data_IF_418384124969
#
_entry.id   IF_418384124969
#
_cell.length_a   1.000
_cell.length_b   1.000
_cell.length_c   1.000
_cell.angle_alpha   90.00
_cell.angle_beta   90.00
_cell.angle_gamma   90.00
#
_symmetry.space_group_name_H-M   'P 1'
#
loop_
_entity.id
_entity.type
_entity.pdbx_description
1 polymer ?
#
# COMPACT_ATOMS: atom_id res chain seq x y z
N UNK A 1 -10.57 -8.85 51.90
CA UNK A 1 -9.84 -7.73 51.16
C UNK A 1 -9.54 -8.12 49.68
N UNK A 2 -10.12 -8.67 49.26
CA UNK A 2 -9.31 -8.95 47.74
C UNK A 2 -9.03 -8.40 46.57
N UNK A 3 -7.67 -7.34 46.69
CA UNK A 3 -7.32 -6.36 45.64
C UNK A 3 -7.09 -7.60 44.69
N UNK A 4 -8.03 -6.82 43.89
CA UNK A 4 -8.00 -7.00 42.13
C UNK A 4 -6.54 -6.64 41.95
N UNK A 5 -5.88 -8.19 41.36
CA UNK A 5 -4.58 -7.59 40.49
C UNK A 5 -4.78 -6.53 38.99
N UNK A 6 -5.25 -5.64 39.64
CA UNK A 6 -4.92 -4.66 38.39
C UNK A 6 -4.22 -3.91 38.40
N UNK A 7 -2.39 -4.82 38.21
CA UNK A 7 -1.35 -3.98 38.28
C UNK A 7 -1.23 -3.12 36.90
N UNK A 8 -1.71 -2.28 36.45
CA UNK A 8 -1.54 -1.47 35.55
C UNK A 8 -2.28 -0.50 35.49
N UNK A 9 -1.53 0.74 35.42
CA UNK A 9 -2.72 2.29 35.12
C UNK A 9 -3.20 2.04 34.47
N UNK A 10 -4.71 2.02 34.30
CA UNK A 10 -5.93 1.89 33.56
C UNK A 10 -5.28 3.21 32.79
N UNK A 11 -5.10 2.67 31.36
CA UNK A 11 -4.74 4.13 30.13
C UNK A 11 -6.11 4.41 29.85
N UNK A 12 -5.67 5.79 29.81
CA UNK A 12 -7.52 6.35 28.49
C UNK A 12 -7.54 5.72 27.38
N UNK A 13 -8.60 6.68 27.00
CA UNK A 13 -9.69 5.84 25.95
C UNK A 13 -8.26 7.00 24.77
N UNK A 14 -8.29 8.63 25.03
CA UNK A 14 -7.03 8.76 23.86
C UNK A 14 -6.11 8.14 23.98
N UNK A 15 -5.29 7.59 24.88
CA UNK A 15 -3.99 6.46 24.61
C UNK A 15 -4.26 5.43 23.18
N UNK A 16 -5.21 5.43 23.25
CA UNK A 16 -5.61 4.21 22.61
C UNK A 16 -6.31 4.55 21.30
N UNK A 17 -7.15 5.55 20.91
CA UNK A 17 -6.67 6.23 19.56
C UNK A 17 -5.47 6.69 19.08
N UNK A 18 -4.84 7.71 20.30
CA UNK A 18 -3.40 7.75 19.22
C UNK A 18 -2.68 6.64 19.21
N UNK A 19 -2.91 5.52 19.72
CA UNK A 19 -1.51 4.45 19.26
C UNK A 19 -2.36 3.67 18.22
N UNK A 20 -3.52 3.99 17.70
CA UNK A 20 -4.30 3.52 16.03
C UNK A 20 -3.86 4.17 15.51
N UNK A 21 -3.72 5.70 15.92
CA UNK A 21 -3.65 6.79 14.76
C UNK A 21 -1.29 6.39 14.23
N UNK A 22 -1.10 6.51 15.27
CA UNK A 22 0.54 6.02 15.66
C UNK A 22 1.13 5.02 14.34
N UNK A 23 -0.06 4.17 14.60
CA UNK A 23 0.66 2.88 13.74
C UNK A 23 -0.17 2.75 11.89
N UNK A 24 -0.75 3.28 12.33
CA UNK A 24 -1.67 3.97 10.85
C UNK A 24 -0.51 4.67 9.73
N UNK A 25 -0.25 5.49 10.88
CA UNK A 25 0.56 6.53 9.71
C UNK A 25 2.26 6.10 9.62
N UNK A 26 2.34 5.23 10.75
CA UNK A 26 3.43 4.63 10.28
C UNK A 26 3.34 3.84 8.89
N UNK A 27 2.28 3.03 8.93
CA UNK A 27 2.24 2.11 7.66
C UNK A 27 1.79 2.94 6.84
N UNK A 28 1.23 4.10 6.51
CA UNK A 28 1.20 4.88 5.41
C UNK A 28 2.75 5.24 4.88
N UNK A 29 3.54 5.59 5.73
CA UNK A 29 5.03 5.52 5.23
C UNK A 29 5.48 5.06 4.34
N UNK A 30 5.56 3.68 5.39
CA UNK A 30 6.02 2.38 4.75
C UNK A 30 5.42 2.56 3.08
N UNK A 31 4.34 2.42 2.95
CA UNK A 31 3.25 2.47 1.83
C UNK A 31 4.16 3.88 0.69
N UNK A 32 3.88 5.06 1.00
CA UNK A 32 4.25 5.68 0.54
C UNK A 32 6.05 6.00 -0.22
N UNK A 33 6.87 5.04 0.51
CA UNK A 33 8.27 4.79 0.39
C UNK A 33 8.32 3.63 -0.67
N UNK A 34 7.52 2.67 -0.84
CA UNK A 34 7.14 1.31 -1.76
C UNK A 34 8.08 1.68 -2.97
N UNK A 35 7.46 2.15 -3.65
CA UNK A 35 7.57 2.91 -5.25
C UNK A 35 9.53 2.83 -5.38
N UNK A 36 9.97 3.82 -4.17
CA UNK A 36 11.66 3.50 -4.16
C UNK A 36 12.17 2.56 -4.39
N UNK A 37 13.49 3.05 -4.87
CA UNK A 37 14.39 1.75 -5.13
C UNK A 37 15.20 1.45 -3.94
N UNK A 38 15.51 -0.06 -4.00
CA UNK A 38 15.35 -0.88 -2.51
C UNK A 38 16.09 -0.41 -1.71
N UNK A 39 17.71 -0.12 -2.07
CA UNK A 39 18.62 0.75 -1.65
C UNK A 39 18.13 2.04 -0.81
N UNK A 40 17.66 2.91 -1.15
CA UNK A 40 17.09 4.71 -0.75
C UNK A 40 15.95 4.19 -0.04
N UNK A 41 14.62 2.70 -0.38
CA UNK A 41 13.60 2.83 0.42
C UNK A 41 14.29 2.05 1.65
N UNK A 42 15.23 1.11 1.55
CA UNK A 42 15.56 0.74 3.17
C UNK A 42 15.77 1.91 4.19
N UNK A 43 17.21 2.66 3.78
CA UNK A 43 17.65 4.02 4.32
C UNK A 43 16.56 5.15 4.40
N UNK A 44 15.53 5.52 3.94
CA UNK A 44 14.23 5.90 4.18
C UNK A 44 13.76 5.43 5.14
N UNK A 45 13.06 4.41 5.47
CA UNK A 45 12.46 3.52 6.58
C UNK A 45 13.50 3.18 7.32
N UNK A 46 14.58 3.03 7.41
CA UNK A 46 15.33 3.31 8.84
C UNK A 46 15.31 4.51 9.19
N UNK A 47 15.18 5.52 8.55
CA UNK A 47 15.14 6.93 9.37
C UNK A 47 13.70 7.26 9.99
N UNK A 48 12.91 6.70 9.07
CA UNK A 48 11.14 6.91 9.13
C UNK A 48 11.29 6.06 10.76
N UNK A 49 11.73 4.91 11.28
CA UNK A 49 11.91 4.16 12.15
C UNK A 49 12.71 4.87 13.41
N UNK A 50 13.68 5.22 13.04
CA UNK A 50 14.06 6.13 13.97
C UNK A 50 13.66 7.07 14.77
N UNK A 51 13.18 8.05 13.76
CA UNK A 51 11.44 9.07 14.05
C UNK A 51 10.83 9.17 14.75
N UNK A 52 10.56 7.49 14.80
CA UNK A 52 9.31 7.07 15.83
C UNK A 52 9.35 6.74 16.67
N UNK A 53 10.84 5.75 16.90
CA UNK A 53 11.80 5.45 18.45
C UNK A 53 11.90 6.24 19.26
N UNK A 54 12.43 7.75 18.51
CA UNK A 54 12.58 9.03 19.33
C UNK A 54 11.53 9.18 20.15
N UNK A 55 10.38 8.95 19.61
CA UNK A 55 9.15 9.30 20.66
C UNK A 55 8.33 8.24 21.49
N UNK A 56 8.43 6.90 21.00
CA UNK A 56 8.61 6.16 21.55
C UNK A 56 7.56 5.88 23.27
N UNK A 57 8.33 6.63 24.26
CA UNK A 57 8.05 6.37 25.53
C UNK A 57 7.36 8.11 25.87
N UNK A 58 6.73 8.58 25.06
CA UNK A 58 5.97 9.77 24.82
C UNK A 58 4.60 9.61 25.56
N UNK A 59 4.49 10.16 26.78
CA UNK A 59 3.13 9.57 27.75
C UNK A 59 1.56 10.93 27.39
N UNK A 60 2.47 12.15 27.41
CA UNK A 60 1.53 13.05 27.40
C UNK A 60 0.51 13.44 26.18
N UNK A 61 -0.54 12.94 25.87
CA UNK A 61 -1.62 12.94 25.02
C UNK A 61 -1.66 14.01 24.03
N UNK A 62 -1.34 15.42 24.36
CA UNK A 62 -1.76 16.37 23.39
C UNK A 62 -0.23 16.68 22.81
N UNK A 63 1.06 16.39 23.49
CA UNK A 63 2.13 16.42 22.71
C UNK A 63 2.48 15.16 21.57
N UNK A 64 1.86 13.76 21.61
CA UNK A 64 1.54 12.60 21.13
C UNK A 64 0.96 13.11 20.31
N UNK A 65 -0.79 14.28 20.28
CA UNK A 65 -1.69 14.71 19.21
C UNK A 65 -1.02 15.95 17.98
N UNK A 66 -0.02 16.36 18.87
CA UNK A 66 1.24 17.34 18.02
C UNK A 66 2.02 16.61 17.64
N UNK A 67 2.74 15.68 17.97
CA UNK A 67 3.68 14.89 16.97
C UNK A 67 2.65 14.05 15.49
N UNK A 68 2.04 13.98 15.59
CA UNK A 68 0.84 12.83 14.65
C UNK A 68 0.29 13.93 14.07
N UNK A 69 -0.14 15.37 14.01
CA UNK A 69 0.15 16.49 12.91
C UNK A 69 0.90 16.80 12.35
N UNK A 70 2.57 17.01 13.35
CA UNK A 70 3.64 16.89 12.23
C UNK A 70 4.48 16.14 11.57
N UNK A 71 3.72 14.70 11.82
CA UNK A 71 4.42 13.43 10.70
C UNK A 71 2.99 13.26 9.49
N UNK A 72 2.05 14.15 9.76
CA UNK A 72 1.18 14.39 8.82
C UNK A 72 1.93 15.07 7.48
N UNK A 73 2.30 16.06 8.08
CA UNK A 73 3.10 17.45 7.48
C UNK A 73 3.64 16.69 6.70
N UNK A 74 5.17 16.00 7.42
CA UNK A 74 5.98 15.05 6.88
C UNK A 74 5.58 13.95 5.89
N UNK A 75 4.70 13.44 6.30
CA UNK A 75 4.06 12.32 5.07
C UNK A 75 3.77 12.92 4.05
N UNK A 76 3.36 14.15 3.58
CA UNK A 76 3.36 15.12 2.44
C UNK A 76 4.40 15.46 1.88
N UNK A 77 5.09 15.91 2.40
CA UNK A 77 6.50 15.97 1.45
C UNK A 77 7.08 14.98 1.44
N UNK A 78 7.07 14.18 2.30
CA UNK A 78 8.00 12.64 1.82
C UNK A 78 7.09 12.03 0.32
N UNK A 79 5.74 12.22 0.03
CA UNK A 79 4.78 11.59 -0.66
C UNK A 79 5.13 12.24 -1.64
N UNK A 80 5.60 13.96 -1.82
CA UNK A 80 5.60 14.85 -3.09
C UNK A 80 7.60 14.64 -3.70
N UNK A 81 8.14 14.17 -2.54
CA UNK A 81 9.69 13.73 -3.02
C UNK A 81 9.76 12.11 -3.45
N UNK A 82 8.77 11.30 -3.32
CA UNK A 82 8.42 10.40 -3.94
C UNK A 82 8.22 10.40 -5.26
N UNK A 83 7.14 10.80 -5.35
CA UNK A 83 6.40 11.87 -6.86
C UNK A 83 7.42 12.20 -7.76
N UNK A 84 8.35 13.05 -7.20
CA UNK A 84 9.36 14.05 -8.11
C UNK A 84 10.45 12.73 -8.44
N UNK A 85 10.85 11.80 -7.02
CA UNK A 85 12.02 11.08 -7.58
C UNK A 85 11.09 9.41 -9.05
N UNK A 86 10.16 9.31 -8.41
CA UNK A 86 9.68 8.43 -9.51
C UNK A 86 9.28 9.27 -10.94
N UNK A 87 8.72 10.83 -11.16
CA UNK A 87 8.60 10.94 -12.60
C UNK A 87 10.31 11.21 -13.30
N UNK A 88 11.36 11.90 -12.36
CA UNK A 88 12.79 11.68 -12.82
C UNK A 88 13.04 10.75 -13.34
N UNK A 89 13.09 9.33 -12.48
CA UNK A 89 13.34 8.06 -13.30
C UNK A 89 12.47 7.61 -14.79
N UNK A 90 11.05 8.10 -14.38
CA UNK A 90 10.85 7.98 -15.85
C UNK A 90 11.73 8.59 -17.21
N UNK A 91 11.86 9.91 -17.00
CA UNK A 91 12.24 10.67 -17.61
C UNK A 91 14.08 10.11 -17.85
N UNK A 92 14.38 9.73 -17.65
CA UNK A 92 15.87 8.99 -17.78
C UNK A 92 15.87 7.76 -18.77
N UNK A 93 14.68 6.88 -18.06
CA UNK A 93 14.38 5.52 -18.70
C UNK A 93 13.84 5.89 -20.12
N UNK A 94 13.06 7.24 -20.73
CA UNK A 94 12.55 7.59 -21.48
C UNK A 94 14.11 8.39 -22.54
N UNK A 95 15.01 8.31 -22.04
CA UNK A 95 16.16 8.87 -22.76
C UNK A 95 17.29 8.07 -22.98
N UNK A 96 16.79 6.92 -22.89
CA UNK A 96 17.90 5.56 -22.86
C UNK A 96 17.74 4.81 -24.04
N UNK A 97 16.61 4.95 -23.48
CA UNK A 97 15.56 4.42 -25.23
C UNK A 97 15.86 5.34 -26.61
N UNK A 98 15.64 6.45 -26.63
CA UNK A 98 16.41 7.49 -27.91
C UNK A 98 17.78 7.35 -27.94
N UNK A 99 18.52 6.95 -27.05
CA UNK A 99 20.39 6.58 -27.47
C UNK A 99 20.18 5.52 -28.05
N UNK A 100 19.76 4.41 -28.74
CA UNK A 100 19.81 3.47 -29.37
C UNK A 100 19.50 3.58 -30.78
N UNK A 101 18.90 4.74 -31.16
CA UNK A 101 18.25 4.77 -32.46
C UNK A 101 19.02 5.49 -33.26
N UNK A 102 20.16 5.75 -33.28
CA UNK A 102 20.65 6.55 -34.10
C UNK A 102 22.75 5.87 -35.09
N UNK A 103 22.34 4.43 -35.05
CA UNK A 103 23.48 4.23 -35.13
C UNK A 103 23.26 2.90 -36.45
N UNK A 104 21.52 3.22 -36.99
CA UNK A 104 21.57 1.65 -37.83
C UNK A 104 21.40 2.74 -39.24
N UNK A 105 22.89 2.40 -39.98
CA UNK A 105 23.27 2.54 -40.87
C UNK A 105 21.77 2.35 -42.59
N UNK A 106 21.37 3.25 -43.34
CA UNK A 106 20.94 2.86 -44.41
C UNK A 106 20.96 1.43 -45.35
N UNK A 107 20.25 0.68 -45.10
CA UNK A 107 19.91 -0.28 -46.00
C UNK A 107 18.38 -0.69 -46.64
N UNK A 108 17.85 0.30 -47.09
CA UNK A 108 17.04 -0.50 -48.50
C UNK A 108 15.55 -0.81 -48.10
N UNK A 109 14.83 0.35 -48.50
CA UNK A 109 13.31 -0.32 -48.93
C UNK A 109 13.24 -1.34 -49.55
N UNK A 110 12.37 -2.74 -48.92
CA UNK A 110 11.60 -3.70 -49.41
C UNK A 110 10.00 -3.47 -49.24
N UNK A 111 9.31 -3.17 -49.72
CA UNK A 111 8.01 -3.19 -50.52
C UNK A 111 7.63 -4.34 -50.66
N UNK A 112 6.32 -4.53 -50.46
CA UNK A 112 5.30 -6.00 -50.63
C UNK A 112 5.35 -7.35 -49.48
N UNK A 113 4.06 -7.53 -48.74
CA UNK A 113 3.48 -8.31 -48.84
C UNK A 113 3.74 -9.67 -48.88
N UNK A 114 3.07 -10.62 -47.83
CA UNK A 114 2.38 -11.32 -47.87
C UNK A 114 1.32 -12.02 -46.22
N UNK A 115 0.34 -11.62 -46.13
CA UNK A 115 -0.50 -11.94 -45.09
C UNK A 115 -0.51 -13.34 -45.13
N UNK A 116 -0.10 -13.80 -43.69
CA UNK A 116 -0.97 -15.04 -43.41
C UNK A 116 -1.72 -15.07 -42.56
N UNK A 117 -2.91 -15.68 -43.46
CA UNK A 117 -4.01 -15.49 -42.60
C UNK A 117 -4.45 -17.01 -41.30
N UNK A 118 -4.70 -16.33 -40.55
CA UNK A 118 -5.23 -17.37 -39.40
C UNK A 118 -4.95 -18.38 -38.59
N UNK A 119 -4.66 -18.38 -37.07
CA UNK A 119 -4.48 -18.86 -36.20
C UNK A 119 -5.60 -18.28 -35.24
N UNK A 120 -6.49 -18.61 -35.33
CA UNK A 120 -7.67 -18.53 -33.77
C UNK A 120 -6.92 -17.78 -32.50
N UNK A 121 -7.63 -16.34 -32.73
CA UNK A 121 -7.73 -15.68 -31.84
C UNK A 121 -8.76 -16.26 -30.75
N UNK A 122 -8.11 -17.12 -29.94
CA UNK A 122 -8.94 -17.31 -28.48
C UNK A 122 -8.88 -16.31 -27.93
N UNK A 123 -9.75 -15.23 -28.04
CA UNK A 123 -10.16 -14.14 -26.93
C UNK A 123 -9.75 -14.85 -25.45
N UNK A 124 -8.97 -14.16 -25.00
CA UNK A 124 -8.50 -14.25 -23.43
C UNK A 124 -9.51 -12.96 -22.42
N UNK A 125 -10.99 -13.67 -22.20
CA UNK A 125 -11.61 -13.16 -21.40
C UNK A 125 -11.48 -12.23 -20.61
N UNK A 126 -11.78 -11.14 -20.96
CA UNK A 126 -12.04 -9.92 -20.31
C UNK A 126 -13.03 -9.67 -19.35
N UNK A 127 -13.28 -10.79 -18.07
CA UNK A 127 -14.40 -10.76 -17.00
C UNK A 127 -13.50 -11.62 -15.69
N UNK A 128 -12.62 -12.29 -15.63
CA UNK A 128 -12.45 -12.86 -14.35
C UNK A 128 -12.47 -12.02 -13.27
N UNK A 129 -13.79 -11.01 -12.77
CA UNK A 129 -13.85 -10.62 -11.57
C UNK A 129 -14.47 -11.94 -10.70
N UNK A 130 -13.41 -12.64 -9.41
CA UNK A 130 -13.74 -12.59 -8.19
C UNK A 130 -13.93 -13.99 -8.15
N UNK A 131 -12.55 -15.07 -8.48
CA UNK A 131 -12.82 -16.11 -7.79
C UNK A 131 -11.18 -16.24 -7.00
N UNK A 132 -11.16 -15.68 -5.59
CA UNK A 132 -10.05 -16.25 -5.18
C UNK A 132 -10.29 -15.21 -3.23
N UNK A 133 -12.20 -15.16 -3.05
CA UNK A 133 -12.34 -14.65 -1.84
C UNK A 133 -12.74 -15.90 -1.08
N UNK A 134 -12.24 -15.81 0.15
CA UNK A 134 -11.98 -17.04 1.25
C UNK A 134 -12.82 -17.55 1.81
N UNK A 135 -14.65 -17.18 1.76
CA UNK A 135 -15.69 -17.26 1.95
C UNK A 135 -16.69 -17.92 1.04
N UNK A 136 -15.87 -18.18 -0.16
CA UNK A 136 -16.82 -19.51 -1.26
C UNK A 136 -16.30 -20.53 -0.99
N UNK A 137 -16.81 -20.98 0.43
CA UNK A 137 -16.60 -22.45 0.86
C UNK A 137 -18.09 -22.43 0.51
N UNK A 138 -18.05 -23.80 -0.28
CA UNK A 138 -19.21 -24.43 -1.05
C UNK A 138 -19.82 -25.06 0.25
N UNK A 139 -20.66 -24.72 1.41
CA UNK A 139 -21.75 -25.82 1.82
C UNK A 139 -23.10 -24.65 2.18
N UNK A 140 -23.69 -25.26 1.25
CA UNK A 140 -25.58 -25.38 1.39
C UNK A 140 -25.38 -25.61 2.92
N UNK A 141 -26.53 -24.54 3.60
CA UNK A 141 -26.55 -24.54 5.05
C UNK A 141 -28.27 -24.80 4.76
N UNK A 142 -28.26 -26.21 5.04
CA UNK A 142 -29.79 -26.82 5.37
C UNK A 142 -30.86 -25.51 5.93
N UNK A 143 -31.91 -24.85 5.50
CA UNK A 143 -32.67 -23.92 6.16
C UNK A 143 -33.27 -24.19 6.95
N UNK A 144 -32.61 -24.78 8.13
CA UNK A 144 -33.82 -24.77 9.32
C UNK A 144 -35.06 -23.79 9.62
N UNK A 145 -36.15 -24.37 9.20
CA UNK A 145 -37.55 -23.98 8.98
C UNK A 145 -37.35 -23.16 10.56
N UNK A 146 -37.43 -22.18 11.17
CA UNK A 146 -37.93 -21.19 11.87
C UNK A 146 -39.59 -21.40 12.51
N UNK A 147 -39.71 -22.32 13.08
CA UNK A 147 -41.30 -22.41 13.10
C UNK A 147 -41.44 -20.83 14.17
N UNK A 148 -42.53 -20.12 14.32
CA UNK A 148 -42.58 -19.15 14.74
C UNK A 148 -42.62 -19.05 16.46
N UNK A 149 -41.92 -18.05 17.10
CA UNK A 149 -42.11 -17.38 18.24
C UNK A 149 -43.94 -17.39 18.36
N UNK A 150 -44.34 -18.32 19.21
CA UNK A 150 -45.64 -17.29 19.80
C UNK A 150 -45.33 -16.97 21.10
N UNK A 151 -45.65 -15.41 21.04
CA UNK A 151 -45.40 -14.75 22.13
C UNK A 151 -47.10 -15.12 23.08
N UNK A 152 -46.51 -15.31 23.99
CA UNK A 152 -47.60 -15.61 25.31
C UNK A 152 -47.52 -14.32 26.59
#
# INVERSE_FOLDING_TARGET
MTRRALGAEVKSLQYFLNRTAVLNQYREFLRTTKPLAADVRLDVRRQIRAGFDSSRFEEDERRVSLLLRQARDQLKMVSDLVDTAMAQQRSEDERDWKKGEWTATQTEDTWMDSPSDDKDGKEDVKGRVGTGWPWKSGKTTDKLDLEGIKRR
#
